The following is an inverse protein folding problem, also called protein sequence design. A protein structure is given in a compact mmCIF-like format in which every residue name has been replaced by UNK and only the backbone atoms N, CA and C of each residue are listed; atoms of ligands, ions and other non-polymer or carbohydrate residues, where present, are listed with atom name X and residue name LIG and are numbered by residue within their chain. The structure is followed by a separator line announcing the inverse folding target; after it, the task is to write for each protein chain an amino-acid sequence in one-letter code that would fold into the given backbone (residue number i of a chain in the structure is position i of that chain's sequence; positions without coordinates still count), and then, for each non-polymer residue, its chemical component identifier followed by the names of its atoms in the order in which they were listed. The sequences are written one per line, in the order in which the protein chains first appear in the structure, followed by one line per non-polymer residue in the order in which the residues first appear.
data_IF_625288174012
#
_entry.id   IF_625288174012
#
_cell.length_a   1.000
_cell.length_b   1.000
_cell.length_c   1.000
_cell.angle_alpha   90.00
_cell.angle_beta   90.00
_cell.angle_gamma   90.00
#
_symmetry.space_group_name_H-M   'P 1'
#
loop_
_entity.id
_entity.type
_entity.pdbx_description
1 polymer ?
#
# COMPACT_ATOMS: atom_id res chain seq x y z
N UNK A 1 5.02 -4.58 -1.45
CA UNK A 1 5.55 -4.80 -3.13
C UNK A 1 5.00 -6.55 -2.41
N UNK A 2 5.44 -6.69 -1.58
CA UNK A 2 5.34 -8.26 -1.11
C UNK A 2 3.87 -8.21 -1.13
N UNK A 3 2.93 -7.40 -0.82
CA UNK A 3 1.37 -7.88 -0.64
C UNK A 3 1.01 -8.03 -2.29
N UNK A 4 1.87 -7.30 -3.45
CA UNK A 4 1.33 -7.47 -4.48
C UNK A 4 2.22 -8.04 -4.99
N UNK A 5 2.76 -9.20 -4.79
CA UNK A 5 3.89 -10.37 -5.59
C UNK A 5 4.44 -9.93 -6.02
N UNK A 6 5.07 -8.04 -5.92
CA UNK A 6 6.24 -7.76 -7.25
C UNK A 6 7.52 -7.23 -6.05
N UNK A 7 7.36 -8.24 -5.29
CA UNK A 7 9.00 -7.59 -4.47
C UNK A 7 10.21 -8.37 -4.71
N UNK A 8 11.08 -8.10 -5.09
CA UNK A 8 12.78 -8.24 -5.81
C UNK A 8 13.52 -9.19 -4.89
N UNK A 9 13.10 -8.90 -3.63
CA UNK A 9 13.87 -9.18 -2.08
C UNK A 9 13.76 -11.06 -2.21
N UNK A 10 14.94 -12.00 -2.41
CA UNK A 10 15.07 -13.52 -2.90
C UNK A 10 14.93 -13.88 -1.53
N UNK A 11 15.87 -13.19 -0.64
CA UNK A 11 15.73 -13.89 0.93
C UNK A 11 16.45 -14.87 1.64
N UNK A 12 17.72 -15.19 0.47
CA UNK A 12 18.51 -16.18 1.15
C UNK A 12 17.55 -17.65 1.19
N UNK A 13 16.88 -17.77 0.36
CA UNK A 13 15.64 -19.04 0.14
C UNK A 13 14.77 -19.55 1.96
N UNK A 14 15.20 -18.53 3.04
CA UNK A 14 14.36 -19.12 4.51
C UNK A 14 13.06 -18.10 4.32
N UNK A 15 11.98 -18.59 4.13
CA UNK A 15 10.91 -17.81 4.94
C UNK A 15 10.20 -16.97 3.72
N UNK A 16 10.53 -16.53 2.38
CA UNK A 16 9.78 -16.10 1.44
C UNK A 16 8.56 -16.80 0.56
N UNK A 17 8.63 -18.42 0.43
CA UNK A 17 7.92 -18.88 -0.13
C UNK A 17 7.22 -19.24 0.62
N UNK A 18 7.03 -19.29 2.09
CA UNK A 18 6.57 -19.36 3.25
C UNK A 18 5.21 -18.61 3.28
N UNK A 19 5.86 -17.30 3.25
CA UNK A 19 5.22 -16.06 3.10
C UNK A 19 4.30 -16.03 1.86
N UNK A 20 4.64 -15.74 0.86
CA UNK A 20 3.95 -15.87 -0.85
C UNK A 20 2.91 -17.16 -0.88
N UNK A 21 3.11 -17.66 -0.23
CA UNK A 21 2.07 -19.43 -0.17
C UNK A 21 1.35 -18.68 0.58
N UNK A 22 1.10 -18.12 1.89
CA UNK A 22 0.22 -17.59 2.79
C UNK A 22 -0.36 -16.75 2.50
N UNK A 23 0.31 -15.19 1.53
CA UNK A 23 -0.27 -14.43 0.52
C UNK A 23 -1.64 -15.25 -0.18
N UNK A 24 -0.94 -15.98 -1.01
CA UNK A 24 -1.75 -17.04 -2.30
C UNK A 24 -2.90 -17.81 -1.73
N UNK A 25 -2.78 -18.30 -0.23
CA UNK A 25 -3.48 -18.58 0.39
C UNK A 25 -4.85 -17.85 0.68
N UNK A 26 -4.60 -16.57 1.07
CA UNK A 26 -5.53 -15.71 2.31
C UNK A 26 -6.40 -15.08 0.38
N UNK A 27 -5.69 -14.67 -0.32
CA UNK A 27 -6.26 -13.79 -1.75
C UNK A 27 -6.65 -15.12 -2.52
N UNK A 28 -6.69 -16.58 -2.58
CA UNK A 28 -7.52 -17.73 -2.81
C UNK A 28 -9.18 -17.26 -2.57
N UNK A 29 -9.39 -17.28 -1.01
CA UNK A 29 -9.76 -17.00 0.26
C UNK A 29 -10.92 -15.81 -0.65
N UNK A 30 -10.20 -14.89 -0.49
CA UNK A 30 -10.92 -13.95 -0.81
C UNK A 30 -11.56 -13.54 -2.21
N UNK A 31 -11.08 -14.15 -3.34
CA UNK A 31 -11.41 -14.30 -4.54
C UNK A 31 -12.78 -15.59 -4.72
N UNK A 32 -12.47 -16.25 -3.58
CA UNK A 32 -13.91 -17.00 -3.63
C UNK A 32 -14.88 -16.26 -2.90
N UNK A 33 -14.65 -15.85 -1.86
CA UNK A 33 -15.51 -15.27 -1.41
C UNK A 33 -16.29 -13.97 -2.58
N UNK A 34 -16.02 -13.53 -3.56
CA UNK A 34 -16.42 -12.35 -4.48
C UNK A 34 -17.32 -13.14 -4.95
N UNK A 35 -18.50 -12.01 -5.66
CA UNK A 35 -19.34 -12.27 -6.62
C UNK A 35 -19.11 -12.63 -7.99
N UNK A 36 -19.69 -13.60 -8.98
CA UNK A 36 -19.24 -13.71 -9.90
C UNK A 36 -18.98 -12.46 -10.78
N UNK A 37 -19.62 -11.38 -10.90
CA UNK A 37 -18.92 -10.32 -11.80
C UNK A 37 -17.46 -9.87 -11.53
N UNK A 38 -17.58 -9.96 -10.44
CA UNK A 38 -15.73 -9.67 -9.46
C UNK A 38 -14.93 -10.57 -10.04
N UNK A 39 -15.66 -11.95 -10.14
CA UNK A 39 -14.31 -13.04 -10.47
C UNK A 39 -14.41 -12.87 -11.81
N UNK A 40 -15.49 -12.52 -12.66
CA UNK A 40 -15.09 -12.39 -14.20
C UNK A 40 -14.03 -11.68 -14.90
N UNK A 41 -14.44 -10.37 -13.43
CA UNK A 41 -13.23 -8.78 -13.92
C UNK A 41 -11.73 -9.89 -13.45
N UNK A 42 -11.51 -9.98 -12.60
CA UNK A 42 -9.92 -10.82 -12.25
C UNK A 42 -9.81 -12.27 -12.74
N UNK A 43 -9.16 -12.08 -14.26
CA UNK A 43 -8.94 -13.38 -15.22
C UNK A 43 -7.11 -13.93 -13.96
N UNK A 44 -6.92 -13.78 -13.17
CA UNK A 44 -5.48 -14.75 -12.94
C UNK A 44 -6.05 -15.28 -11.38
N UNK A 45 -6.28 -16.42 -11.04
CA UNK A 45 -6.79 -17.23 -10.24
C UNK A 45 -5.29 -18.00 -9.80
N UNK A 46 -4.42 -17.91 -9.76
CA UNK A 46 -3.09 -18.07 -9.54
C UNK A 46 -2.61 -17.61 -8.37
N UNK A 47 -2.21 -16.45 -9.10
CA UNK A 47 -1.33 -15.64 -8.36
C UNK A 47 -1.99 -14.47 -8.08
N UNK A 48 -3.08 -13.92 -8.70
CA UNK A 48 -4.13 -12.93 -7.81
C UNK A 48 -3.54 -11.25 -8.25
N UNK A 49 -2.80 -11.07 -9.42
CA UNK A 49 -1.72 -10.06 -9.22
C UNK A 49 -2.90 -8.80 -9.40
N UNK A 50 -3.85 -8.67 -10.35
CA UNK A 50 -4.96 -7.71 -10.58
C UNK A 50 -5.73 -7.70 -9.35
N UNK A 51 -6.51 -8.90 -8.51
CA UNK A 51 -7.07 -8.37 -7.68
C UNK A 51 -5.93 -8.34 -6.50
N UNK A 52 -4.86 -8.11 -6.01
CA UNK A 52 -3.87 -7.96 -5.05
C UNK A 52 -3.61 -6.49 -5.56
N UNK A 53 -3.43 -5.59 -6.60
CA UNK A 53 -3.03 -4.69 -6.73
C UNK A 53 -4.36 -4.01 -6.48
N UNK A 54 -5.52 -3.82 -7.03
CA UNK A 54 -6.72 -3.26 -6.61
C UNK A 54 -6.53 -3.06 -4.83
N UNK A 55 -6.77 -4.45 -4.04
CA UNK A 55 -6.67 -4.71 -2.82
C UNK A 55 -5.57 -3.24 -2.34
N UNK A 56 -4.39 -3.51 -2.49
CA UNK A 56 -3.41 -2.60 -2.16
C UNK A 56 -3.96 -1.22 -2.40
N UNK A 57 -4.79 -0.95 -3.57
CA UNK A 57 -4.91 0.80 -3.72
C UNK A 57 -6.50 0.95 -3.19
N UNK A 58 -6.95 -0.19 -3.08
CA UNK A 58 -8.37 0.37 -1.87
C UNK A 58 -8.00 0.29 -0.40
N UNK A 59 -6.83 -0.64 0.39
CA UNK A 59 -6.37 -0.62 1.52
C UNK A 59 -5.02 0.44 1.92
N UNK A 60 -4.41 1.04 0.90
CA UNK A 60 -3.04 1.99 1.23
C UNK A 60 -3.25 2.70 2.26
N UNK A 61 -4.20 3.86 2.19
CA UNK A 61 -4.78 4.28 3.32
C UNK A 61 -4.67 4.15 4.67
N UNK A 62 -5.67 3.14 4.87
CA UNK A 62 -5.55 1.86 5.94
C UNK A 62 -4.31 1.51 6.63
N UNK A 63 -3.47 1.37 5.61
CA UNK A 63 -2.25 0.76 6.20
C UNK A 63 -1.51 1.69 6.38
N UNK A 64 -1.26 2.94 5.85
CA UNK A 64 -0.64 3.87 6.22
C UNK A 64 -0.55 4.84 7.73
N UNK A 65 -2.45 5.11 7.56
CA UNK A 65 -2.60 4.94 9.14
C UNK A 65 -2.42 4.20 10.32
N UNK A 66 -2.39 3.41 9.88
CA UNK A 66 -1.67 2.01 10.79
C UNK A 66 -0.13 2.30 11.10
N UNK A 67 0.82 2.31 9.93
CA UNK A 67 2.38 1.94 10.14
C UNK A 67 2.51 3.74 10.84
N UNK A 68 1.63 4.78 10.67
CA UNK A 68 2.06 5.91 11.13
C UNK A 68 1.36 6.42 12.40
N UNK A 69 0.69 5.54 12.87
CA UNK A 69 -0.16 5.95 13.95
C UNK A 69 0.58 6.41 15.51
N UNK A 70 2.05 6.06 15.77
CA UNK A 70 3.02 6.58 16.41
C UNK A 70 4.23 6.74 15.66
N UNK A 71 4.08 7.13 14.79
CA UNK A 71 5.26 7.71 14.11
C UNK A 71 5.73 9.58 14.45
N UNK A 72 6.71 9.73 15.32
CA UNK A 72 7.39 11.49 15.43
C UNK A 72 8.09 11.73 14.50
N UNK A 73 7.23 12.60 13.73
CA UNK A 73 8.35 13.61 12.31
C UNK A 73 6.99 13.89 11.25
N UNK A 74 7.97 14.18 10.35
CA UNK A 74 7.60 14.78 9.17
C UNK A 74 7.88 13.75 8.30
N UNK A 75 6.87 13.76 6.96
CA UNK A 75 7.31 13.23 5.63
C UNK A 75 7.97 14.50 4.67
N UNK A 76 9.18 13.81 4.48
CA UNK A 76 10.21 15.03 3.66
C UNK A 76 9.50 15.64 2.37
N UNK A 77 8.62 15.63 2.02
CA UNK A 77 7.61 16.13 1.02
C UNK A 77 6.74 16.70 1.54
N UNK A 78 7.10 18.37 1.71
CA UNK A 78 5.72 19.49 2.27
C UNK A 78 4.25 18.93 1.60
N UNK A 79 3.27 18.75 2.23
CA UNK A 79 2.30 18.25 1.45
C UNK A 79 1.04 19.50 1.75
N UNK A 80 1.04 20.47 1.80
CA UNK A 80 0.88 21.27 2.11
C UNK A 80 1.40 22.50 1.66
N UNK A 81 0.51 23.33 1.06
CA UNK A 81 1.04 24.87 0.62
C UNK A 81 -0.60 26.18 0.09
N UNK A 82 -1.25 26.09 0.87
CA UNK A 82 -2.91 26.95 1.25
C UNK A 82 -2.37 28.35 1.33
N UNK A 83 -1.06 28.83 0.35
CA UNK A 83 -0.32 30.33 0.25
C UNK A 83 0.18 30.24 -0.61
N UNK A 84 0.10 31.54 -1.71
CA UNK A 84 1.12 31.66 -2.70
C UNK A 84 2.28 31.75 -2.49
N UNK A 85 2.93 31.29 -1.36
CA UNK A 85 3.77 31.58 -0.86
C UNK A 85 4.48 30.18 -0.13
N UNK A 86 5.45 29.81 -0.73
CA UNK A 86 5.44 28.02 -0.64
C UNK A 86 5.80 27.72 0.96
N UNK A 87 5.46 26.70 1.52
CA UNK A 87 5.87 25.99 2.38
C UNK A 87 5.47 25.75 3.82
N UNK A 88 4.04 25.52 4.26
CA UNK A 88 3.40 25.05 5.12
C UNK A 88 3.64 23.55 5.72
N UNK A 89 5.06 23.13 6.22
CA UNK A 89 5.15 22.15 6.71
C UNK A 89 4.62 21.35 7.69
N UNK A 90 3.79 20.19 7.62
CA UNK A 90 2.70 20.22 8.81
C UNK A 90 3.75 19.77 9.90
N UNK A 91 4.01 20.50 11.34
CA UNK A 91 4.65 20.39 12.32
C UNK A 91 4.50 19.04 13.31
N UNK A 92 3.35 18.31 13.31
CA UNK A 92 2.66 17.87 14.06
C UNK A 92 2.15 16.11 13.82
N UNK A 93 1.51 16.32 12.79
CA UNK A 93 1.14 15.43 12.26
C UNK A 93 1.57 15.27 10.49
N UNK A 94 1.48 14.47 9.14
CA UNK A 94 1.81 14.40 8.42
C UNK A 94 0.87 14.93 7.22
N UNK A 95 0.13 15.76 7.58
CA UNK A 95 -0.85 17.33 6.96
C UNK A 95 -1.37 17.86 7.90
N UNK A 96 -2.08 19.15 7.52
CA UNK A 96 -2.96 19.56 7.72
C UNK A 96 -3.99 19.31 7.80
N UNK A 97 -5.28 19.49 8.54
CA UNK A 97 -6.02 19.15 8.98
C UNK A 97 -6.52 18.50 10.45
N UNK A 98 -7.98 18.36 11.04
CA UNK A 98 -8.59 17.66 12.47
C UNK A 98 -7.54 16.33 12.74
N UNK A 99 -6.39 15.95 12.63
CA UNK A 99 -6.01 14.87 13.01
C UNK A 99 -6.31 13.67 11.83
N UNK A 100 -6.59 14.08 10.96
CA UNK A 100 -7.18 12.50 9.75
C UNK A 100 -5.90 11.95 9.01
N UNK A 101 -5.30 11.09 9.09
CA UNK A 101 -4.30 10.28 8.66
C UNK A 101 -4.76 10.13 7.69
N UNK A 102 -5.73 9.85 6.51
CA UNK A 102 -6.30 9.46 5.96
C UNK A 102 -5.79 9.68 4.24
N UNK A 103 -5.07 10.60 4.53
CA UNK A 103 -4.21 10.49 3.07
C UNK A 103 -2.74 10.03 3.10
N UNK A 104 -2.18 9.46 1.93
CA UNK A 104 -1.03 8.83 1.98
C UNK A 104 -0.25 9.67 1.02
N UNK A 105 0.73 10.30 2.02
CA UNK A 105 1.92 11.65 1.13
C UNK A 105 2.79 10.73 0.29
N UNK A 106 2.90 10.05 -0.33
CA UNK A 106 3.57 9.39 -0.90
C UNK A 106 3.28 8.08 -2.10
N UNK A 107 4.22 8.36 -3.44
CA UNK A 107 3.85 7.36 -4.41
C UNK A 107 4.72 6.72 -4.45
N UNK A 108 5.84 6.24 -3.15
CA UNK A 108 6.64 5.40 -3.54
C UNK A 108 6.49 3.51 -3.89
N UNK A 109 5.21 3.69 -3.10
CA UNK A 109 4.44 2.35 -3.97
C UNK A 109 3.90 2.22 -5.48
N UNK A 110 3.96 3.29 -5.92
CA UNK A 110 3.89 3.25 -7.51
C UNK A 110 5.08 3.50 -8.14
N UNK A 111 5.78 3.21 -7.73
CA UNK A 111 7.83 3.37 -7.67
C UNK A 111 8.26 2.14 -8.08
N UNK A 112 8.44 1.61 -9.38
CA UNK A 112 9.71 0.32 -9.44
C UNK A 112 10.24 0.15 -8.40
N UNK A 113 10.43 -1.14 -7.47
CA UNK A 113 11.24 -1.24 -6.25
C UNK A 113 12.65 -1.29 -6.63
N UNK A 114 13.30 -1.19 -8.31
CA UNK A 114 14.49 -1.07 -7.92
C UNK A 114 14.92 0.23 -8.25
N UNK A 115 13.75 0.84 -8.72
CA UNK A 115 13.99 2.41 -8.21
C UNK A 115 13.63 3.68 -7.24
N UNK A 116 13.24 2.89 -6.06
CA UNK A 116 13.04 2.83 -4.54
C UNK A 116 14.50 3.41 -3.58
#
# INVERSE_FOLDING_TARGET
DIVRGRDLYRGGGRGRDKLEKNLKNIFAKIYGGLNEAARNHYNDSTDYFQLREDWWTANRETVWKAITCNADGTYFNATCSNTKRGGSQAKDKCRCGDGDVTIVPTYFDYVPQYFR
#
